data_IF_321419798124
#
_entry.id   IF_321419798124
#
_cell.length_a   1.000
_cell.length_b   1.000
_cell.length_c   1.000
_cell.angle_alpha   90.00
_cell.angle_beta   90.00
_cell.angle_gamma   90.00
#
_symmetry.space_group_name_H-M   'P 1'
#
loop_
_entity.id
_entity.type
_entity.pdbx_description
1 polymer ?
#
# COMPACT_ATOMS: atom_id res chain seq x y z
N UNK A 1 -1.81 -8.72 -10.28
CA UNK A 1 -0.95 -10.04 -10.11
C UNK A 1 0.44 -10.25 -10.39
N UNK A 2 1.37 -10.18 -9.82
CA UNK A 2 2.67 -11.03 -10.01
C UNK A 2 3.04 -11.47 -11.28
N UNK A 3 3.03 -11.08 -12.55
CA UNK A 3 3.10 -11.72 -13.18
C UNK A 3 4.70 -11.98 -13.43
N UNK A 4 5.41 -11.10 -12.95
CA UNK A 4 6.73 -10.80 -13.12
C UNK A 4 7.79 -11.61 -12.56
N UNK A 5 7.40 -12.44 -11.38
CA UNK A 5 7.60 -13.29 -10.58
C UNK A 5 8.21 -14.54 -11.08
N UNK A 6 7.24 -15.19 -12.95
CA UNK A 6 7.17 -16.24 -12.96
C UNK A 6 6.91 -17.50 -11.58
N UNK A 7 7.77 -18.61 -11.84
CA UNK A 7 7.66 -19.69 -10.65
C UNK A 7 6.63 -19.53 -9.51
N UNK A 8 7.60 -18.44 -8.89
CA UNK A 8 7.44 -17.97 -7.43
C UNK A 8 6.27 -17.58 -7.11
N UNK A 9 5.46 -16.99 -8.30
CA UNK A 9 4.08 -16.50 -8.08
C UNK A 9 3.36 -17.72 -8.43
N UNK A 10 3.49 -18.52 -9.41
CA UNK A 10 2.52 -19.85 -9.40
C UNK A 10 1.79 -20.60 -8.10
N UNK A 11 2.26 -20.74 -7.63
CA UNK A 11 2.20 -20.95 -6.05
C UNK A 11 1.25 -20.72 -4.90
N UNK A 12 1.93 -19.39 -4.90
CA UNK A 12 1.77 -18.37 -3.99
C UNK A 12 1.06 -17.23 -4.25
N UNK A 13 0.16 -16.17 -3.33
CA UNK A 13 0.27 -14.85 -3.52
C UNK A 13 1.98 -14.21 -3.19
N UNK A 14 1.95 -12.44 -4.13
CA UNK A 14 3.37 -12.10 -4.07
C UNK A 14 3.80 -11.85 -2.91
N UNK A 15 2.70 -11.25 -1.77
CA UNK A 15 2.96 -11.01 0.28
C UNK A 15 3.56 -12.34 0.06
N UNK A 16 3.35 -13.55 0.29
CA UNK A 16 3.93 -14.76 0.60
C UNK A 16 5.42 -15.39 -0.08
N UNK A 17 5.80 -14.64 -1.01
CA UNK A 17 7.06 -14.50 -1.19
C UNK A 17 8.19 -14.48 -0.20
N UNK A 18 8.83 -14.91 0.08
CA UNK A 18 10.02 -14.82 0.87
C UNK A 18 11.46 -14.48 0.60
N UNK A 19 11.31 -12.90 1.77
CA UNK A 19 12.74 -12.81 1.37
C UNK A 19 13.56 -13.00 2.61
N UNK A 20 14.94 -13.48 2.27
CA UNK A 20 15.52 -14.18 3.98
C UNK A 20 14.60 -15.66 3.99
N UNK A 21 14.50 -15.55 5.38
CA UNK A 21 13.62 -16.46 6.17
C UNK A 21 12.41 -16.38 5.91
N UNK A 22 11.68 -15.35 5.49
CA UNK A 22 10.54 -15.36 6.18
C UNK A 22 9.39 -14.37 4.86
N UNK A 23 8.24 -14.94 4.51
CA UNK A 23 7.23 -13.95 3.74
C UNK A 23 7.51 -12.51 3.98
N UNK A 24 7.12 -11.45 2.85
CA UNK A 24 6.76 -10.34 2.86
C UNK A 24 5.76 -9.73 4.27
N UNK A 25 4.73 -10.56 3.67
CA UNK A 25 3.05 -10.43 4.58
C UNK A 25 3.79 -10.19 5.98
N UNK A 26 4.08 -11.60 6.34
CA UNK A 26 4.90 -11.75 7.80
C UNK A 26 5.27 -10.67 8.27
N UNK A 27 6.26 -10.24 8.02
CA UNK A 27 7.46 -9.35 7.82
C UNK A 27 6.63 -7.83 8.41
N UNK A 28 6.00 -7.97 7.51
CA UNK A 28 4.80 -6.44 7.46
C UNK A 28 3.98 -6.72 8.53
N UNK A 29 3.03 -7.85 9.14
CA UNK A 29 2.67 -7.99 10.12
C UNK A 29 3.21 -7.67 11.70
N UNK A 30 4.46 -8.15 11.55
CA UNK A 30 5.54 -7.93 12.06
C UNK A 30 5.67 -6.61 12.52
N UNK A 31 6.33 -6.03 11.90
CA UNK A 31 6.23 -4.31 11.85
C UNK A 31 5.08 -3.70 12.51
N UNK A 32 3.99 -4.24 11.90
CA UNK A 32 2.47 -3.51 12.21
C UNK A 32 2.76 -3.62 13.77
N UNK A 33 2.69 -4.74 14.62
CA UNK A 33 1.91 -5.49 16.06
C UNK A 33 3.62 -4.47 16.55
N UNK A 34 4.79 -4.55 16.05
CA UNK A 34 5.55 -3.69 16.67
C UNK A 34 5.34 -2.20 16.92
N UNK A 35 4.59 -1.62 16.26
CA UNK A 35 4.68 0.03 15.99
C UNK A 35 2.95 0.02 17.10
N UNK A 36 2.46 -1.22 17.53
CA UNK A 36 1.25 -1.27 18.62
C UNK A 36 0.01 -1.30 17.71
N UNK A 37 -0.35 -1.86 16.45
CA UNK A 37 -1.67 -1.89 15.28
C UNK A 37 -2.07 -3.15 15.97
N UNK A 38 -3.09 -3.30 16.37
CA UNK A 38 -3.81 -4.45 17.10
C UNK A 38 -4.79 -5.15 16.14
N UNK A 39 -5.06 -4.37 15.46
CA UNK A 39 -6.30 -4.84 14.44
C UNK A 39 -5.59 -4.99 12.63
N UNK A 40 -5.46 -5.78 11.98
CA UNK A 40 -5.29 -5.74 10.72
C UNK A 40 -6.41 -6.58 9.60
N UNK A 41 -6.91 -5.99 8.62
CA UNK A 41 -7.56 -6.46 7.90
C UNK A 41 -6.85 -6.53 6.25
N UNK A 42 -6.94 -7.40 5.30
CA UNK A 42 -6.31 -7.85 4.60
C UNK A 42 -7.35 -7.91 3.26
N UNK A 43 -7.56 -7.12 2.31
CA UNK A 43 -8.42 -7.39 1.27
C UNK A 43 -7.52 -8.46 0.50
N UNK A 44 -8.11 -9.55 -0.02
CA UNK A 44 -7.25 -10.96 -0.31
C UNK A 44 -8.73 -10.96 -1.54
N UNK A 45 -7.84 -11.91 -2.88
CA UNK A 45 -8.35 -12.12 -4.13
C UNK A 45 -7.55 -13.17 -4.52
N UNK A 46 -6.69 -13.93 -5.45
CA UNK A 46 -6.14 -15.02 -5.65
C UNK A 46 -4.82 -15.40 -4.53
N UNK A 47 -5.75 -16.85 -4.37
CA UNK A 47 -5.23 -17.67 -3.05
C UNK A 47 -5.44 -17.54 -2.27
N UNK A 48 -6.99 -16.47 -1.70
CA UNK A 48 -7.34 -15.89 -0.44
C UNK A 48 -6.94 -17.26 0.60
N UNK A 49 -7.34 -18.62 0.62
CA UNK A 49 -7.09 -19.39 1.41
C UNK A 49 -5.72 -19.65 2.23
N UNK A 50 -4.68 -19.32 1.27
CA UNK A 50 -3.55 -18.50 2.14
C UNK A 50 -3.30 -18.01 3.30
N UNK A 51 -4.05 -16.77 2.71
CA UNK A 51 -4.14 -15.10 4.11
C UNK A 51 -5.13 -16.22 4.91
N UNK A 52 -6.14 -16.84 4.77
CA UNK A 52 -7.21 -16.99 6.09
C UNK A 52 -6.29 -18.38 6.78
N UNK A 53 -5.31 -18.95 6.62
CA UNK A 53 -4.26 -19.38 7.27
C UNK A 53 -3.51 -18.59 8.31
N UNK A 54 -3.26 -17.56 8.03
CA UNK A 54 -2.58 -17.03 8.98
C UNK A 54 -3.83 -16.58 10.38
N UNK A 55 -4.30 -16.78 10.07
CA UNK A 55 -5.53 -16.25 11.32
C UNK A 55 -5.01 -17.22 12.25
N UNK A 56 -4.73 -18.41 12.05
CA UNK A 56 -4.12 -19.32 13.51
C UNK A 56 -3.46 -18.98 14.38
N UNK A 57 -2.21 -18.15 13.40
CA UNK A 57 -0.85 -17.79 14.32
C UNK A 57 -1.06 -16.34 14.70
N UNK A 58 -1.93 -15.53 13.92
CA UNK A 58 -2.67 -14.05 14.26
C UNK A 58 -3.81 -13.70 14.63
N UNK A 59 -4.56 -14.14 15.19
CA UNK A 59 -6.12 -13.75 15.54
C UNK A 59 -6.44 -12.60 15.18
N UNK A 60 -5.93 -11.94 15.55
CA UNK A 60 -6.03 -10.05 14.91
C UNK A 60 -6.40 -9.98 13.46
N UNK A 61 -6.57 -10.82 13.13
CA UNK A 61 -6.35 -10.63 11.15
C UNK A 61 -7.65 -10.85 11.03
N UNK A 62 -8.53 -10.03 10.10
CA UNK A 62 -9.49 -10.43 9.65
C UNK A 62 -9.10 -10.44 7.85
N UNK A 63 -10.02 -10.90 7.19
CA UNK A 63 -9.75 -10.96 5.72
C UNK A 63 -10.78 -11.12 5.17
N UNK A 64 -11.13 -10.14 3.72
CA UNK A 64 -11.54 -9.60 2.80
C UNK A 64 -11.76 -10.25 1.48
N UNK A 65 -12.56 -10.57 1.40
CA UNK A 65 -12.39 -11.36 -0.59
C UNK A 65 -12.81 -10.42 -1.18
N UNK A 66 -12.22 -10.27 -2.57
CA UNK A 66 -12.27 -9.16 -3.42
C UNK A 66 -13.06 -10.31 -4.47
N UNK A 67 -14.27 -10.00 -4.89
CA UNK A 67 -14.83 -11.07 -5.72
C UNK A 67 -14.17 -10.94 -7.46
N UNK A 68 -14.02 -9.73 -7.58
CA UNK A 68 -13.71 -8.99 -9.04
C UNK A 68 -12.33 -9.13 -8.79
N UNK A 69 -11.52 -9.62 -7.93
CA UNK A 69 -9.83 -9.05 -8.20
C UNK A 69 -9.55 -9.31 -9.47
N UNK A 70 -10.01 -10.31 -10.52
CA UNK A 70 -9.31 -10.39 -12.03
C UNK A 70 -9.78 -9.54 -12.86
N UNK A 71 -10.79 -8.94 -12.19
CA UNK A 71 -11.35 -7.75 -13.67
C UNK A 71 -10.90 -6.29 -13.43
N UNK A 72 -10.67 -6.36 -11.53
CA UNK A 72 -10.71 -4.92 -11.30
C UNK A 72 -9.12 -4.46 -10.49
N UNK A 73 -8.52 -3.57 -9.67
CA UNK A 73 -7.73 -3.33 -9.65
C UNK A 73 -7.64 -3.16 -7.74
N UNK A 74 -6.59 -2.40 -7.77
CA UNK A 74 -6.74 -2.18 -6.44
C UNK A 74 -7.42 -1.24 -5.51
N UNK A 75 -8.11 -0.19 -5.82
CA UNK A 75 -9.24 0.27 -5.43
C UNK A 75 -10.53 -0.45 -5.15
N UNK A 76 -10.19 -1.44 -6.09
CA UNK A 76 -12.09 -2.09 -5.99
C UNK A 76 -11.47 -3.32 -4.64
N UNK A 77 -10.53 -3.55 -4.46
CA UNK A 77 -10.19 -4.43 -3.61
C UNK A 77 -10.48 -3.44 -2.06
N UNK A 78 -10.11 -2.32 -1.98
CA UNK A 78 -9.71 -1.30 -0.61
C UNK A 78 -11.76 -1.47 -0.81
N UNK A 79 -12.19 -1.09 -1.45
CA UNK A 79 -13.50 -0.31 -1.80
C UNK A 79 -14.22 -1.24 -0.83
N UNK A 80 -13.72 -2.69 -1.01
CA UNK A 80 -14.35 -4.40 -0.88
C UNK A 80 -14.21 -4.18 0.84
N UNK A 81 -13.42 -3.59 1.03
CA UNK A 81 -12.74 -3.59 2.89
C UNK A 81 -13.68 -3.11 3.55
N UNK A 82 -14.57 -1.85 2.61
CA UNK A 82 -15.38 -0.83 3.72
C UNK A 82 -16.32 -1.36 4.84
N UNK A 83 -17.29 -2.72 5.05
CA UNK A 83 -17.61 -3.23 5.57
C UNK A 83 -16.61 -3.67 6.82
N UNK A 84 -15.94 -4.35 6.17
CA UNK A 84 -14.74 -4.83 7.72
C UNK A 84 -13.95 -4.07 8.69
N UNK A 85 -13.36 -2.72 7.85
CA UNK A 85 -12.98 -1.97 8.65
C UNK A 85 -13.87 -1.08 9.32
N UNK A 86 -15.12 -0.84 8.62
CA UNK A 86 -16.09 0.01 9.80
C UNK A 86 -15.67 1.49 9.69
N UNK A 87 -15.74 2.04 11.32
CA UNK A 87 -15.69 3.79 11.37
C UNK A 87 -14.21 3.82 12.00
N UNK A 88 -13.10 2.54 11.91
CA UNK A 88 -12.09 3.00 12.51
C UNK A 88 -10.87 3.73 11.18
N UNK A 89 -9.91 4.82 11.59
CA UNK A 89 -9.21 5.33 11.09
C UNK A 89 -7.89 4.16 10.76
N UNK A 90 -7.57 4.21 9.76
CA UNK A 90 -6.22 2.97 9.33
C UNK A 90 -5.16 3.72 8.43
N UNK A 91 -3.77 2.72 8.57
CA UNK A 91 -3.03 2.57 7.23
C UNK A 91 -3.35 1.30 6.25
N UNK A 92 -3.19 1.88 5.30
CA UNK A 92 -3.25 1.19 4.25
C UNK A 92 -1.81 0.95 3.87
N UNK A 93 -1.42 -0.15 3.64
CA UNK A 93 -0.26 -1.26 2.93
C UNK A 93 -0.32 -1.58 1.68
N UNK A 94 0.08 -1.38 0.79
CA UNK A 94 0.80 -2.40 -0.36
C UNK A 94 1.46 -3.93 0.56
N UNK A 95 1.33 -4.92 -0.29
CA UNK A 95 1.50 -6.40 0.39
C UNK A 95 2.74 -7.08 -0.06
N UNK A 96 3.33 -6.39 -1.11
CA UNK A 96 4.41 -6.56 -1.72
C UNK A 96 5.94 -5.65 -1.41
N UNK A 97 5.52 -5.02 0.08
CA UNK A 97 6.65 -4.43 0.94
C UNK A 97 7.49 -4.71 1.56
N UNK A 98 9.00 -4.46 1.63
CA UNK A 98 9.93 -4.48 2.82
C UNK A 98 10.03 -3.13 3.44
N UNK A 99 9.73 -2.65 4.49
CA UNK A 99 10.27 -1.46 5.33
C UNK A 99 10.39 -1.71 6.74
N UNK A 100 11.55 -0.71 7.08
CA UNK A 100 11.37 -0.52 8.39
C UNK A 100 10.43 0.15 9.31
N UNK A 101 10.39 -0.24 10.43
CA UNK A 101 9.29 0.29 11.64
C UNK A 101 9.07 1.97 11.49
N UNK A 102 9.99 2.63 11.10
CA UNK A 102 10.08 4.12 10.91
C UNK A 102 8.93 4.54 10.11
N UNK A 103 8.49 3.85 9.06
CA UNK A 103 7.75 4.15 7.87
C UNK A 103 6.17 4.01 8.71
N UNK A 104 5.91 3.33 9.55
CA UNK A 104 4.46 3.27 10.01
C UNK A 104 4.58 4.42 11.15
N UNK A 105 6.07 4.51 12.10
CA UNK A 105 5.92 5.38 13.33
C UNK A 105 5.68 6.67 12.79
N UNK A 106 6.40 6.97 11.56
CA UNK A 106 6.32 8.44 11.04
C UNK A 106 5.09 8.47 10.43
N UNK A 107 3.62 8.14 9.82
CA UNK A 107 2.99 8.09 10.04
C UNK A 107 1.94 8.29 10.79
N UNK A 108 2.02 7.63 11.80
CA UNK A 108 1.35 7.73 13.36
C UNK A 108 2.08 8.81 13.96
N UNK A 109 3.52 9.68 13.78
CA UNK A 109 3.35 10.42 14.54
C UNK A 109 3.26 11.96 13.48
N UNK A 110 2.75 12.02 12.80
CA UNK A 110 2.09 12.50 11.34
C UNK A 110 0.86 13.19 12.82
N UNK A 111 0.71 14.94 12.63
CA UNK A 111 -0.79 15.59 12.73
C UNK A 111 -1.75 15.37 11.43
N UNK A 112 -1.21 15.30 10.33
CA UNK A 112 -2.33 14.94 8.80
C UNK A 112 -3.18 13.88 9.48
N UNK A 113 -4.30 13.83 9.01
CA UNK A 113 -4.99 12.58 9.08
C UNK A 113 -5.15 11.59 7.89
N UNK A 114 -4.84 12.36 6.63
CA UNK A 114 -5.20 12.12 5.25
C UNK A 114 -3.78 11.87 4.65
N UNK A 115 -2.50 11.12 4.26
CA UNK A 115 -1.48 11.14 4.49
C UNK A 115 -1.09 10.05 3.76
N UNK A 116 -0.54 10.28 2.68
CA UNK A 116 0.90 9.63 1.47
C UNK A 116 2.22 9.67 1.72
N UNK A 117 2.98 8.73 2.13
CA UNK A 117 4.09 8.35 2.41
C UNK A 117 4.67 8.37 1.05
N UNK A 118 5.94 9.07 1.13
CA UNK A 118 6.50 8.98 -0.40
C UNK A 118 8.40 9.30 0.55
N UNK A 119 9.06 9.04 -0.53
CA UNK A 119 10.58 9.07 -0.34
C UNK A 119 11.02 10.18 -1.58
N UNK A 120 12.40 10.80 -1.16
CA UNK A 120 13.17 10.78 -2.40
C UNK A 120 13.52 9.46 -3.56
N UNK A 121 13.03 9.73 -4.87
CA UNK A 121 13.38 8.82 -6.13
C UNK A 121 14.35 7.90 -5.82
N UNK A 122 14.60 6.65 -5.90
CA UNK A 122 15.45 5.68 -5.38
C UNK A 122 15.27 4.45 -6.68
N UNK A 123 13.96 4.04 -7.41
CA UNK A 123 14.06 3.55 -8.44
C UNK A 123 13.25 4.61 -9.66
N UNK A 124 13.94 3.83 -10.98
CA UNK A 124 13.65 4.56 -11.84
C UNK A 124 13.00 4.09 -12.80
N UNK A 125 12.12 2.77 -12.57
CA UNK A 125 11.47 1.98 -13.73
C UNK A 125 10.50 1.93 -12.69
N UNK A 126 8.64 1.54 -13.07
CA UNK A 126 7.79 1.39 -12.06
C UNK A 126 6.93 2.22 -11.36
N UNK A 127 7.67 2.83 -11.00
CA UNK A 127 7.43 3.74 -9.47
C UNK A 127 6.19 4.63 -9.76
N UNK A 128 5.43 4.78 -8.71
CA UNK A 128 4.41 6.27 -8.68
C UNK A 128 5.50 7.62 -8.53
N UNK A 129 5.27 8.53 -10.02
CA UNK A 129 6.46 9.20 -9.10
C UNK A 129 4.98 10.57 -8.43
N UNK A 130 5.54 11.51 -7.43
CA UNK A 130 4.52 12.19 -6.91
C UNK A 130 4.96 13.91 -6.72
N UNK A 131 4.06 14.60 -7.06
CA UNK A 131 3.86 16.10 -6.57
C UNK A 131 3.00 16.86 -6.07
N UNK A 132 3.63 17.83 -5.16
CA UNK A 132 2.78 18.50 -3.77
C UNK A 132 3.31 19.89 -3.84
N UNK A 133 1.92 20.35 -3.26
CA UNK A 133 2.57 21.87 -3.43
C UNK A 133 3.10 22.80 -2.23
N UNK A 134 3.49 23.78 -1.95
CA UNK A 134 4.12 24.59 -0.83
C UNK A 134 3.65 24.54 0.81
N UNK A 135 2.24 23.54 0.58
CA UNK A 135 1.36 22.93 1.75
C UNK A 135 1.78 22.08 2.18
N UNK A 136 2.44 20.75 1.43
CA UNK A 136 2.46 19.53 0.91
C UNK A 136 0.87 19.01 1.06
N UNK A 137 0.16 19.40 0.22
CA UNK A 137 -0.85 18.98 -0.80
C UNK A 137 -0.83 18.24 -2.13
N UNK A 138 -1.15 16.74 -2.05
CA UNK A 138 -1.05 15.81 -3.13
C UNK A 138 -0.99 16.61 -4.62
N UNK A 139 -0.68 17.39 -5.24
CA UNK A 139 -1.28 17.88 -6.77
C UNK A 139 -1.07 17.39 -7.73
N UNK A 140 -0.25 16.10 -8.03
CA UNK A 140 -0.10 15.20 -9.43
C UNK A 140 0.14 13.55 -8.69
N UNK A 141 -0.05 12.40 -9.00
CA UNK A 141 0.76 11.48 -9.16
C UNK A 141 0.64 10.70 -10.53
N UNK A 142 1.86 10.09 -11.14
CA UNK A 142 1.65 9.20 -12.18
C UNK A 142 2.92 8.54 -12.09
N UNK A 143 2.78 7.08 -13.19
CA UNK A 143 3.92 6.41 -13.30
C UNK A 143 4.70 6.61 -14.59
N UNK A 144 4.27 7.93 -15.11
CA UNK A 144 4.98 8.39 -16.07
C UNK A 144 5.50 9.71 -15.67
N UNK A 145 7.01 9.90 -15.59
CA UNK A 145 7.53 11.11 -15.02
C UNK A 145 7.46 12.42 -15.53
N UNK A 146 7.33 12.44 -16.83
CA UNK A 146 7.18 13.47 -17.85
C UNK A 146 6.11 14.05 -17.47
N UNK A 147 4.38 13.27 -16.83
CA UNK A 147 3.59 14.23 -16.66
C UNK A 147 3.39 14.39 -14.91
N UNK A 148 4.54 14.72 -14.63
CA UNK A 148 4.51 15.21 -12.66
C UNK A 148 5.96 16.36 -13.03
N UNK A 149 6.15 16.72 -11.64
CA UNK A 149 7.32 18.09 -11.44
C UNK A 149 7.56 16.95 -9.97
N UNK A 150 8.56 16.15 -10.67
CA UNK A 150 8.65 14.88 -9.62
C UNK A 150 9.39 15.98 -8.05
N UNK A 151 8.48 15.09 -6.95
CA UNK A 151 9.65 15.72 -5.79
C UNK A 151 9.58 14.42 -5.11
N UNK A 152 9.22 13.37 -5.71
CA UNK A 152 9.45 11.83 -4.95
C UNK A 152 8.85 10.41 -5.27
N UNK A 153 9.10 9.43 -4.80
CA UNK A 153 8.48 8.40 -5.27
C UNK A 153 7.45 7.86 -4.07
N UNK A 154 6.03 7.44 -4.09
CA UNK A 154 5.16 6.50 -3.39
C UNK A 154 5.81 4.96 -2.69
N UNK A 155 5.87 5.23 -1.36
CA UNK A 155 6.20 3.93 -0.66
C UNK A 155 5.47 2.69 -1.25
N UNK A 156 3.91 3.15 -1.19
CA UNK A 156 2.89 1.93 -1.39
C UNK A 156 2.12 1.94 0.81
N UNK A 157 2.50 3.00 1.44
CA UNK A 157 2.13 3.39 2.94
C UNK A 157 1.46 4.41 3.18
N UNK A 158 -0.26 4.55 3.75
CA UNK A 158 -0.64 5.81 3.48
C UNK A 158 -1.40 5.87 4.87
N UNK A 159 -1.45 6.51 5.40
CA UNK A 159 -2.87 7.29 6.25
C UNK A 159 -4.04 7.63 6.34
N UNK A 160 -5.71 7.44 6.27
CA UNK A 160 -6.07 7.40 5.95
C UNK A 160 -7.40 7.43 7.36
N UNK A 161 -8.31 8.72 7.60
CA UNK A 161 -9.46 8.83 7.97
C UNK A 161 -10.46 8.43 7.76
N UNK A 162 -11.04 7.58 8.79
CA UNK A 162 -12.67 6.69 7.85
C UNK A 162 -13.64 8.14 7.23
N UNK A 163 -13.12 9.25 7.67
CA UNK A 163 -14.10 10.07 7.48
C UNK A 163 -13.43 10.53 5.64
N UNK A 164 -12.37 10.62 5.30
CA UNK A 164 -12.12 10.83 3.98
C UNK A 164 -12.19 9.50 3.44
N UNK A 165 -11.78 8.28 4.13
CA UNK A 165 -12.32 7.14 3.11
C UNK A 165 -13.99 6.70 2.64
N UNK A 166 -14.67 7.11 3.71
CA UNK A 166 -16.67 7.08 3.86
C UNK A 166 -16.54 8.22 2.44
N UNK A 167 -16.13 9.03 2.27
CA UNK A 167 -15.70 9.83 0.91
C UNK A 167 -15.24 9.28 -0.54
N UNK A 168 -14.44 8.68 -0.33
CA UNK A 168 -12.99 8.04 -1.51
C UNK A 168 -14.12 6.70 -1.81
N UNK A 169 -14.81 6.19 -0.83
CA UNK A 169 -15.56 4.61 -1.73
C UNK A 169 -17.22 5.74 -2.35
N UNK A 170 -17.48 6.32 -1.66
CA UNK A 170 -18.94 6.95 -2.61
C UNK A 170 -18.35 7.23 -3.77
N UNK A 171 -17.20 8.30 -3.96
CA UNK A 171 -16.66 8.75 -5.30
C UNK A 171 -16.39 7.84 -6.20
N UNK A 172 -16.00 6.82 -5.51
CA UNK A 172 -15.44 5.37 -6.73
C UNK A 172 -16.81 4.53 -7.02
N UNK A 173 -18.17 4.56 -6.16
CA UNK A 173 -19.06 3.65 -6.53
C UNK A 173 -19.46 4.16 -7.70
N UNK A 174 -19.44 5.46 -7.82
CA UNK A 174 -20.05 6.32 -8.70
C UNK A 174 -19.27 5.90 -10.20
N UNK A 175 -17.96 5.81 -10.40
CA UNK A 175 -17.30 5.58 -11.32
C UNK A 175 -16.87 4.11 -11.84
N UNK A 176 -17.24 3.22 -10.86
CA UNK A 176 -16.82 1.78 -11.03
C UNK A 176 -17.26 1.42 -12.23
N UNK A 177 -18.51 1.41 -12.58
CA UNK A 177 -18.67 0.95 -13.83
C UNK A 177 -18.17 1.22 -15.13
N UNK A 178 -17.27 2.31 -15.41
CA UNK A 178 -16.43 3.08 -15.94
C UNK A 178 -15.09 3.23 -16.12
N UNK A 179 -14.35 2.54 -14.36
CA UNK A 179 -13.41 2.65 -14.11
C UNK A 179 -13.14 1.31 -13.78
N UNK A 180 -12.92 0.14 -13.71
CA UNK A 180 -13.42 -0.88 -13.05
C UNK A 180 -11.65 -1.20 -12.55
N UNK A 181 -10.74 -0.83 -13.41
CA UNK A 181 -9.63 -0.56 -12.97
C UNK A 181 -8.45 0.20 -12.55
N UNK A 182 -9.09 1.28 -11.84
CA UNK A 182 -8.70 2.09 -10.68
C UNK A 182 -7.86 1.67 -10.49
N UNK A 183 -6.16 2.06 -9.92
CA UNK A 183 -5.49 2.53 -8.57
C UNK A 183 -6.08 3.08 -7.35
N UNK A 184 -5.94 3.12 -6.27
CA UNK A 184 -6.39 3.37 -5.42
C UNK A 184 -5.51 4.58 -5.08
N UNK A 185 -4.20 4.99 -5.62
CA UNK A 185 -3.28 6.24 -6.10
C UNK A 185 -3.76 7.20 -7.00
N UNK A 186 -4.97 6.81 -8.11
CA UNK A 186 -5.19 7.51 -8.82
C UNK A 186 -6.47 8.19 -7.81
N UNK A 187 -6.95 7.48 -7.38
CA UNK A 187 -8.60 7.61 -6.55
C UNK A 187 -8.15 8.85 -5.27
N UNK A 188 -6.68 8.35 -4.55
CA UNK A 188 -6.27 9.39 -3.56
C UNK A 188 -5.62 11.02 -4.28
N UNK A 189 -5.31 11.18 -5.55
CA UNK A 189 -4.97 11.98 -6.00
C UNK A 189 -5.95 12.76 -6.55
N UNK A 190 -7.30 12.42 -7.36
CA UNK A 190 -8.54 12.39 -7.50
C UNK A 190 -9.28 13.30 -6.28
N UNK A 191 -9.40 12.43 -5.55
CA UNK A 191 -10.09 13.21 -4.03
C UNK A 191 -9.23 14.21 -3.57
N UNK A 192 -7.67 14.71 -3.49
CA UNK A 192 -7.25 15.88 -2.75
C UNK A 192 -7.72 16.64 -4.32
N UNK A 193 -7.44 16.43 -5.05
CA UNK A 193 -7.72 17.62 -6.12
C UNK A 193 -9.32 18.22 -5.88
N UNK A 194 -10.29 17.16 -5.48
CA UNK A 194 -11.57 17.63 -5.93
C UNK A 194 -12.57 17.76 -4.41
N UNK A 195 -12.22 16.55 -3.67
CA UNK A 195 -12.93 16.77 -2.31
C UNK A 195 -12.35 17.38 -1.08
N UNK A 196 -11.23 16.54 -0.61
CA UNK A 196 -10.41 16.62 0.33
C UNK A 196 -8.86 16.38 0.37
N UNK A 197 -8.24 17.46 0.59
CA UNK A 197 -6.75 17.19 0.06
C UNK A 197 -6.14 16.10 1.21
N UNK A 198 -5.02 15.43 0.89
CA UNK A 198 -4.06 14.06 0.90
C UNK A 198 -2.45 15.23 0.87
N UNK A 199 -2.38 14.67 2.43
CA UNK A 199 -0.91 15.28 2.43
C UNK A 199 0.16 14.33 2.63
N UNK A 200 1.08 14.75 2.04
CA UNK A 200 2.55 14.14 1.79
C UNK A 200 3.65 14.43 2.58
N UNK A 201 3.50 13.20 3.02
CA UNK A 201 5.02 12.90 4.32
C UNK A 201 6.22 12.87 3.88
N UNK A 202 7.41 13.48 3.27
CA UNK A 202 8.81 13.02 2.87
C UNK A 202 9.55 12.20 3.99
N UNK A 203 9.99 11.39 4.01
CA UNK A 203 10.84 10.42 4.82
C UNK A 203 12.15 10.08 4.18
N UNK A 204 13.15 10.97 3.76
CA UNK A 204 14.29 11.05 2.95
C UNK A 204 14.93 9.95 4.68
N UNK A 205 15.38 9.13 3.67
CA UNK A 205 16.43 7.76 4.12
C UNK A 205 15.55 6.76 4.64
N UNK A 206 14.46 6.77 4.24
CA UNK A 206 14.02 5.08 5.25
C UNK A 206 14.27 4.22 4.20
N UNK A 207 14.27 2.84 4.81
CA UNK A 207 14.99 1.86 4.41
C UNK A 207 13.45 1.15 4.11
N UNK A 208 12.92 0.56 2.80
CA UNK A 208 12.18 0.10 2.01
C UNK A 208 12.34 -0.30 0.78
N UNK A 209 11.33 -0.57 0.16
CA UNK A 209 11.72 -1.60 -1.18
C UNK A 209 10.46 -2.20 -2.00
N UNK A 210 10.01 -2.10 -3.02
CA UNK A 210 9.12 -2.54 -3.61
C UNK A 210 9.49 -3.70 -4.36
N UNK A 211 8.93 -5.13 -4.22
CA UNK A 211 9.41 -6.54 -4.92
C UNK A 211 8.66 -6.47 -5.80
N UNK A 212 8.95 -6.79 -7.27
CA UNK A 212 8.09 -6.58 -8.17
C UNK A 212 8.65 -8.13 -9.13
N UNK A 213 10.16 -8.35 -8.96
CA UNK A 213 10.85 -9.03 -9.59
C UNK A 213 12.57 -9.76 -9.04
N UNK A 214 12.51 -10.87 -9.28
CA UNK A 214 14.00 -11.51 -8.72
C UNK A 214 15.25 -10.75 -8.22
N UNK A 215 15.42 -9.78 -9.42
CA UNK A 215 15.92 -8.54 -8.95
C UNK A 215 15.82 -7.60 -7.99
N UNK A 216 14.58 -7.17 -7.69
CA UNK A 216 13.82 -6.44 -6.23
C UNK A 216 14.46 -7.57 -5.04
N UNK A 217 14.23 -8.36 -5.44
CA UNK A 217 13.91 -9.47 -3.83
C UNK A 217 15.52 -9.81 -3.56
N UNK A 218 16.84 -9.76 -4.74
CA UNK A 218 18.03 -9.77 -4.37
C UNK A 218 18.35 -8.31 -4.07
N UNK A 219 18.19 -7.28 -4.62
CA UNK A 219 19.03 -5.90 -4.08
C UNK A 219 18.16 -5.81 -2.38
N UNK A 220 16.48 -6.23 -2.28
CA UNK A 220 16.39 -5.68 -0.94
C UNK A 220 16.80 -6.69 -0.02
N UNK A 221 17.18 -8.06 -0.20
CA UNK A 221 17.81 -8.99 0.39
C UNK A 221 19.04 -8.52 1.64
N UNK A 222 19.56 -7.36 -0.23
CA UNK A 222 21.30 -7.39 0.63
C UNK A 222 21.11 -6.25 1.34
N UNK A 223 20.05 -4.81 0.76
CA UNK A 223 20.58 -3.73 1.35
C UNK A 223 19.24 -3.13 2.00
N UNK A 224 18.46 -3.95 2.26
CA UNK A 224 16.87 -3.28 2.78
C UNK A 224 16.98 -4.22 4.28
N UNK A 225 16.78 -5.40 3.59
CA UNK A 225 16.57 -6.38 4.89
C UNK A 225 17.35 -5.89 6.21
N UNK A 226 18.28 -5.88 6.44
CA UNK A 226 19.23 -5.81 7.41
C UNK A 226 18.63 -4.61 8.85
N UNK A 227 17.90 -3.69 8.17
CA UNK A 227 17.01 -2.36 8.82
C UNK A 227 15.84 -2.78 9.07
N UNK A 228 15.34 -3.98 8.71
CA UNK A 228 13.55 -4.44 8.85
C UNK A 228 13.56 -5.67 10.10
N UNK A 229 14.75 -5.36 10.67
CA UNK A 229 14.26 -6.64 11.82
C UNK A 229 13.77 -6.04 12.98
#
# INVERSE_FOLDING_TARGET
>A
MGTRFGHYTDLVPKGFVSIGDKPMILRSIEVLLSCGITRIVIGTGYRCEVYEELKKDYPMIETCFSPLYAETNSMYTLYNTREVLGDDDFLLLESDLIFEPKAIRSLLDCAFSDVMLITPVTKFQDQYYVEYDSEHTLTNCSVDKDDVDVKGELVGIHKLSHAFYDKMCRDYEVILSEQPKLGYEYELLRMSRSVSPVYVLNVPGLKWYEIDDESDLLYAEQYILPYCQ
#
